data_IF_908548951211
#
_entry.id   IF_908548951211
#
_cell.length_a   1.000
_cell.length_b   1.000
_cell.length_c   1.000
_cell.angle_alpha   90.00
_cell.angle_beta   90.00
_cell.angle_gamma   90.00
#
_symmetry.space_group_name_H-M   'P 1'
#
loop_
_entity.id
_entity.type
_entity.pdbx_description
1 polymer ?
#
# COMPACT_ATOMS: atom_id res chain seq x y z
N UNK A 1 8.15 -3.67 -5.05
CA UNK A 1 7.67 -4.04 -3.85
C UNK A 1 8.58 -5.78 -4.55
N UNK A 2 10.04 -5.68 -4.95
CA UNK A 2 10.31 -6.53 -5.59
C UNK A 2 12.20 -7.00 -4.81
N UNK A 3 12.25 -6.15 -3.69
CA UNK A 3 13.81 -6.02 -3.37
C UNK A 3 13.62 -6.90 -1.76
N UNK A 4 14.76 -7.43 -1.43
CA UNK A 4 14.87 -8.61 -0.27
C UNK A 4 15.11 -7.35 0.92
N UNK A 5 15.21 -6.10 0.79
CA UNK A 5 15.66 -5.42 2.50
C UNK A 5 14.37 -4.75 2.76
N UNK A 6 13.86 -4.89 3.94
CA UNK A 6 12.94 -4.59 4.15
C UNK A 6 12.76 -3.64 5.44
N UNK A 7 13.91 -3.34 5.81
CA UNK A 7 14.42 -2.66 7.04
C UNK A 7 14.17 -0.99 7.11
N UNK A 8 14.07 -0.22 5.75
CA UNK A 8 13.29 0.82 5.60
C UNK A 8 11.42 0.63 5.29
N UNK A 9 11.26 -0.50 5.76
CA UNK A 9 9.73 -0.34 5.73
C UNK A 9 9.19 -0.92 6.65
N UNK A 10 9.56 -1.82 7.79
CA UNK A 10 8.96 -2.18 9.20
C UNK A 10 10.31 -2.31 10.18
N UNK A 11 9.75 -2.40 11.25
CA UNK A 11 10.36 -2.17 12.60
C UNK A 11 11.88 -1.00 12.86
N UNK A 12 11.20 0.41 11.64
CA UNK A 12 12.64 1.01 11.90
C UNK A 12 12.34 2.40 12.62
N UNK A 13 11.73 1.60 14.25
CA UNK A 13 11.11 3.39 14.41
C UNK A 13 12.15 3.88 15.60
N UNK A 14 13.31 3.08 15.77
CA UNK A 14 14.42 3.71 15.95
C UNK A 14 15.39 4.49 15.36
N UNK A 15 15.21 3.82 13.97
CA UNK A 15 16.59 4.87 13.12
C UNK A 15 15.45 6.23 11.86
N UNK A 16 14.00 5.67 11.93
CA UNK A 16 13.35 6.77 11.94
C UNK A 16 13.43 8.29 12.20
N UNK A 17 13.92 9.27 11.34
CA UNK A 17 14.38 10.60 11.82
C UNK A 17 13.54 10.84 10.57
N UNK A 18 14.11 11.26 9.53
CA UNK A 18 13.06 12.27 8.45
C UNK A 18 11.91 11.50 7.75
N UNK A 19 11.35 10.78 8.18
CA UNK A 19 10.14 10.00 7.35
C UNK A 19 9.25 8.88 8.84
N UNK A 20 8.38 8.88 8.74
CA UNK A 20 7.39 7.93 9.53
C UNK A 20 8.13 6.61 9.70
N UNK A 21 7.75 6.19 11.16
CA UNK A 21 8.00 4.88 11.38
C UNK A 21 7.29 3.57 10.31
N UNK A 22 7.47 2.52 9.92
CA UNK A 22 6.69 1.58 10.02
C UNK A 22 5.84 2.50 8.69
N UNK A 23 6.33 2.64 7.54
CA UNK A 23 6.41 2.61 6.07
C UNK A 23 5.23 1.58 5.83
N UNK A 24 5.57 0.41 5.87
CA UNK A 24 4.88 -0.82 5.09
C UNK A 24 3.16 -1.14 5.67
N UNK A 25 3.00 -0.37 6.76
CA UNK A 25 1.97 -0.69 7.74
C UNK A 25 0.72 1.21 7.01
N UNK A 26 1.70 2.17 6.58
CA UNK A 26 1.30 3.59 6.50
C UNK A 26 0.99 3.61 5.01
N UNK A 27 1.61 3.15 4.14
CA UNK A 27 1.49 2.89 3.17
C UNK A 27 0.35 1.45 2.59
N UNK A 28 0.74 0.61 3.04
CA UNK A 28 -1.06 -0.23 2.97
C UNK A 28 -1.80 0.10 3.40
N UNK A 29 -2.45 1.28 4.22
CA UNK A 29 -3.22 1.40 4.55
C UNK A 29 -3.99 2.71 4.02
N UNK A 30 -2.96 3.22 2.80
CA UNK A 30 -3.40 4.28 1.86
C UNK A 30 -3.85 3.72 0.43
N UNK A 31 -3.16 2.65 0.57
CA UNK A 31 -3.53 1.12 -0.66
C UNK A 31 -5.14 1.05 -0.35
N UNK A 32 -5.61 0.37 0.82
CA UNK A 32 -6.53 -0.25 0.89
C UNK A 32 -7.68 0.92 0.95
N UNK A 33 -7.63 2.45 1.50
CA UNK A 33 -8.26 3.33 1.75
C UNK A 33 -8.61 3.76 0.45
N UNK A 34 -7.71 3.87 -1.02
CA UNK A 34 -8.24 4.10 -2.51
C UNK A 34 -9.11 3.04 -2.91
N UNK A 35 -8.39 1.77 -2.61
CA UNK A 35 -9.30 0.50 -3.04
C UNK A 35 -11.05 0.50 -2.70
N UNK A 36 -10.95 1.08 -1.44
CA UNK A 36 -12.33 1.11 -0.86
C UNK A 36 -12.90 2.43 -1.09
N UNK A 37 -12.44 3.48 -1.56
CA UNK A 37 -12.97 4.69 -1.90
C UNK A 37 -13.75 4.19 -3.29
N UNK A 38 -13.06 3.43 -4.17
CA UNK A 38 -12.95 3.65 -5.71
C UNK A 38 -14.42 2.56 -5.73
N UNK A 39 -14.75 1.59 -4.83
CA UNK A 39 -15.60 0.32 -4.59
C UNK A 39 -16.87 1.39 -4.40
N UNK A 40 -17.77 0.81 -5.19
CA UNK A 40 -19.02 0.93 -5.59
C UNK A 40 -19.98 0.09 -4.02
N UNK A 41 -19.89 -1.60 -4.09
CA UNK A 41 -20.19 -1.63 -3.11
C UNK A 41 -18.88 -2.06 -1.86
N UNK A 42 -19.23 -1.24 -0.89
CA UNK A 42 -18.09 -1.10 0.10
C UNK A 42 -17.70 -2.54 1.52
N UNK A 43 -19.24 -3.36 1.20
CA UNK A 43 -19.04 -4.37 1.96
C UNK A 43 -18.35 -5.31 1.27
N UNK A 44 -18.35 -6.11 -0.33
CA UNK A 44 -17.46 -6.48 -1.28
C UNK A 44 -16.27 -6.23 -1.04
N UNK A 45 -15.76 -4.64 -1.05
CA UNK A 45 -14.53 -3.69 -0.85
C UNK A 45 -13.48 -4.35 0.29
N UNK A 46 -14.17 -4.90 1.48
CA UNK A 46 -13.39 -4.98 2.93
C UNK A 46 -13.35 -6.39 2.82
N UNK A 47 -14.27 -6.98 2.49
CA UNK A 47 -14.15 -8.48 1.84
C UNK A 47 -12.72 -8.69 1.38
N UNK A 48 -12.48 -8.10 -0.15
CA UNK A 48 -11.53 -8.19 -1.07
C UNK A 48 -9.97 -7.89 -0.59
N UNK A 49 -10.27 -6.90 0.67
CA UNK A 49 -8.96 -6.39 1.58
C UNK A 49 -8.18 -7.77 2.60
N UNK A 50 -9.54 -8.37 2.87
CA UNK A 50 -9.33 -9.22 3.69
C UNK A 50 -8.82 -10.96 3.36
N UNK A 51 -9.15 -10.93 1.83
CA UNK A 51 -9.19 -12.51 1.25
C UNK A 51 -7.93 -12.55 0.14
N UNK A 52 -7.99 -11.46 -0.14
CA UNK A 52 -6.54 -11.23 -1.59
C UNK A 52 -5.48 -11.83 -1.04
N UNK A 53 -4.90 -12.72 -1.99
CA UNK A 53 -3.51 -13.29 -2.47
C UNK A 53 -2.93 -12.76 -3.22
N UNK A 54 -3.18 -11.98 -4.59
CA UNK A 54 -2.75 -11.52 -5.05
C UNK A 54 -2.44 -9.63 -5.05
N UNK A 55 -1.15 -9.48 -4.11
CA UNK A 55 -1.47 -8.16 -4.05
C UNK A 55 -0.87 -7.47 -5.42
N UNK A 56 -0.50 -7.84 -6.16
CA UNK A 56 -0.05 -7.04 -7.44
C UNK A 56 -1.51 -6.82 -8.02
N UNK A 57 -1.87 -7.22 -8.50
CA UNK A 57 -3.71 -6.79 -9.26
C UNK A 57 -4.22 -6.13 -7.85
N UNK A 58 -4.45 -6.11 -6.56
CA UNK A 58 -4.91 -5.46 -5.56
C UNK A 58 -4.82 -4.12 -5.62
N UNK A 59 -3.15 -3.62 -5.67
CA UNK A 59 -2.72 -2.43 -5.86
C UNK A 59 -3.70 -1.93 -7.20
N UNK A 60 -2.79 -2.71 -8.39
CA UNK A 60 -3.50 -2.06 -9.39
C UNK A 60 -4.95 -1.74 -9.32
N UNK A 61 -5.83 -2.93 -8.72
CA UNK A 61 -7.32 -2.34 -8.83
C UNK A 61 -7.64 -0.86 -7.88
N UNK A 62 -6.76 -0.47 -6.50
CA UNK A 62 -6.85 0.38 -5.89
C UNK A 62 -5.98 1.66 -6.40
N UNK A 63 -6.03 1.81 -7.44
CA UNK A 63 -5.21 2.71 -8.46
C UNK A 63 -4.61 3.89 -7.53
N UNK A 64 -3.91 3.43 -6.69
CA UNK A 64 -2.90 4.03 -5.79
C UNK A 64 -1.62 4.73 -6.51
N UNK A 65 -1.34 3.59 -6.80
CA UNK A 65 0.12 3.99 -7.82
C UNK A 65 -0.14 4.68 -9.23
N UNK A 66 -1.16 5.30 -9.97
CA UNK A 66 -1.49 6.37 -10.62
C UNK A 66 -1.10 7.59 -9.77
N UNK A 67 -1.15 7.57 -8.96
CA UNK A 67 -0.66 9.18 -8.25
C UNK A 67 0.52 9.19 -8.24
N UNK A 68 1.37 8.11 -8.39
CA UNK A 68 3.34 8.10 -8.74
C UNK A 68 3.59 7.87 -9.88
N UNK A 69 3.78 8.63 -10.94
CA UNK A 69 4.09 7.85 -12.05
C UNK A 69 5.36 7.75 -12.36
N UNK A 70 6.08 6.97 -13.43
CA UNK A 70 7.85 6.85 -12.80
C UNK A 70 8.36 7.97 -13.69
N UNK A 71 9.34 8.03 -12.46
CA UNK A 71 10.02 9.13 -12.26
C UNK A 71 11.04 9.09 -13.78
N UNK A 72 10.83 10.10 -14.89
CA UNK A 72 11.50 10.30 -15.85
C UNK A 72 12.14 11.25 -16.34
N UNK A 73 13.62 11.31 -15.24
CA UNK A 73 14.66 11.88 -14.72
C UNK A 73 15.67 10.74 -14.48
#
# INVERSE_FOLDING_TARGET
>A
MNGKDISNWFYQGDRAKDRPADLGYYIGYKICEAYYERAKDKNAAVRAMLETTDVAAFLKASGYAEKFPPRTD
#
